data_IF_915659789191
#
_entry.id   IF_915659789191
#
_cell.length_a   1.000
_cell.length_b   1.000
_cell.length_c   1.000
_cell.angle_alpha   90.00
_cell.angle_beta   90.00
_cell.angle_gamma   90.00
#
_symmetry.space_group_name_H-M   'P 1'
#
loop_
_entity.id
_entity.type
_entity.pdbx_description
1 polymer ?
#
# COMPACT_ATOMS: atom_id res chain seq x y z
N UNK A 1 18.99 7.41 -78.43
CA UNK A 1 17.87 7.52 -78.18
C UNK A 1 17.36 5.89 -77.82
N UNK A 2 17.92 4.70 -76.48
CA UNK A 2 18.01 3.55 -76.79
C UNK A 2 18.15 3.21 -75.29
N UNK A 3 18.46 4.05 -74.03
CA UNK A 3 18.28 3.71 -72.86
C UNK A 3 17.05 3.98 -72.11
N UNK A 4 16.24 4.76 -72.50
CA UNK A 4 14.81 4.33 -72.17
C UNK A 4 13.54 3.73 -72.10
N UNK A 5 13.98 2.89 -73.40
CA UNK A 5 12.91 1.84 -73.83
C UNK A 5 13.42 0.38 -72.92
N UNK A 6 14.72 0.09 -72.76
CA UNK A 6 14.90 -0.71 -71.97
C UNK A 6 15.09 -1.00 -70.30
N UNK A 7 14.97 0.70 -70.23
CA UNK A 7 14.80 1.03 -68.80
C UNK A 7 13.13 0.45 -67.96
N UNK A 8 12.20 0.92 -68.97
CA UNK A 8 11.08 1.08 -68.99
C UNK A 8 10.18 -0.39 -68.92
N UNK A 9 11.28 -1.35 -69.54
CA UNK A 9 10.81 -2.74 -70.13
C UNK A 9 10.70 -3.34 -68.58
N UNK A 10 12.62 -2.93 -67.96
CA UNK A 10 12.66 -3.36 -67.06
C UNK A 10 11.98 -3.37 -65.96
N UNK A 11 11.56 -2.07 -65.84
CA UNK A 11 10.44 -1.44 -64.35
C UNK A 11 9.37 -2.05 -64.79
N UNK A 12 8.66 -2.37 -65.79
CA UNK A 12 7.59 -3.05 -66.11
C UNK A 12 7.71 -4.56 -65.54
N UNK A 13 8.56 -5.36 -66.22
CA UNK A 13 8.95 -6.66 -65.40
C UNK A 13 8.68 -6.69 -63.59
N UNK A 14 9.50 -5.56 -62.96
CA UNK A 14 9.41 -6.20 -61.73
C UNK A 14 7.98 -5.55 -61.00
N UNK A 15 6.85 -5.18 -61.98
CA UNK A 15 5.30 -5.25 -61.41
C UNK A 15 4.56 -6.13 -61.95
N UNK A 16 4.99 -7.16 -62.78
CA UNK A 16 4.13 -8.53 -62.82
C UNK A 16 4.12 -9.25 -61.84
N UNK A 17 2.99 -9.62 -60.96
CA UNK A 17 2.16 -10.01 -59.99
C UNK A 17 3.15 -11.30 -59.38
N UNK A 18 3.49 -12.05 -59.96
CA UNK A 18 4.42 -13.72 -60.00
C UNK A 18 6.21 -12.95 -59.70
N UNK A 19 6.61 -11.57 -59.78
CA UNK A 19 7.01 -11.08 -59.23
C UNK A 19 7.28 -10.36 -58.11
N UNK A 20 5.98 -9.50 -58.16
CA UNK A 20 5.86 -8.51 -57.00
C UNK A 20 5.65 -9.25 -56.18
N UNK A 21 4.85 -10.09 -56.03
CA UNK A 21 3.95 -10.84 -54.55
C UNK A 21 4.78 -11.52 -53.81
N UNK A 22 5.71 -12.23 -54.36
CA UNK A 22 7.21 -12.53 -53.59
C UNK A 22 8.13 -12.53 -52.87
N UNK A 23 7.90 -11.19 -54.13
CA UNK A 23 9.36 -10.09 -53.43
C UNK A 23 8.43 -9.58 -52.06
N UNK A 24 7.63 -8.76 -51.94
CA UNK A 24 6.42 -8.19 -51.00
C UNK A 24 6.33 -9.06 -49.75
N UNK A 25 6.41 -10.30 -50.16
CA UNK A 25 6.15 -11.43 -49.04
C UNK A 25 7.73 -11.88 -48.31
N UNK A 26 8.78 -11.53 -48.79
CA UNK A 26 10.01 -11.76 -48.33
C UNK A 26 10.01 -10.48 -47.81
N UNK A 27 10.34 -8.99 -47.75
CA UNK A 27 10.13 -7.90 -47.45
C UNK A 27 9.55 -8.11 -46.32
N UNK A 28 8.02 -8.22 -46.08
CA UNK A 28 7.16 -8.38 -45.02
C UNK A 28 7.69 -9.42 -43.65
N UNK A 29 8.58 -10.29 -44.64
CA UNK A 29 9.08 -11.58 -43.68
C UNK A 29 10.43 -11.33 -42.82
N UNK A 30 11.15 -10.30 -43.87
CA UNK A 30 12.67 -10.33 -43.39
C UNK A 30 12.57 -9.02 -42.83
N UNK A 31 11.59 -7.81 -43.25
CA UNK A 31 12.00 -6.48 -42.34
C UNK A 31 10.89 -6.24 -41.70
N UNK A 32 9.38 -6.45 -41.95
CA UNK A 32 8.22 -6.00 -41.09
C UNK A 32 8.34 -6.97 -39.90
N UNK A 33 7.88 -8.31 -39.96
CA UNK A 33 7.23 -8.71 -39.09
C UNK A 33 8.64 -8.86 -37.78
N UNK A 34 10.28 -9.15 -38.36
CA UNK A 34 11.39 -8.81 -37.07
C UNK A 34 11.37 -7.57 -36.46
N UNK A 35 10.92 -6.14 -37.03
CA UNK A 35 10.71 -5.27 -36.11
C UNK A 35 9.46 -5.02 -35.67
N UNK A 36 8.04 -5.70 -35.76
CA UNK A 36 7.18 -5.66 -34.72
C UNK A 36 7.48 -6.79 -34.27
N UNK A 37 8.30 -7.72 -34.10
CA UNK A 37 8.20 -8.58 -32.86
C UNK A 37 9.17 -8.40 -31.96
N UNK A 38 10.01 -7.33 -32.44
CA UNK A 38 11.06 -6.69 -31.56
C UNK A 38 10.39 -5.21 -30.59
N UNK A 39 9.82 -4.58 -30.93
CA UNK A 39 8.91 -3.59 -30.90
C UNK A 39 7.54 -4.15 -29.57
N UNK A 40 7.06 -5.59 -30.35
CA UNK A 40 6.43 -5.82 -29.23
C UNK A 40 6.98 -6.77 -28.01
N UNK A 41 8.54 -7.70 -27.79
CA UNK A 41 8.82 -8.18 -27.43
C UNK A 41 9.40 -7.01 -26.48
N UNK A 42 9.95 -5.78 -26.51
CA UNK A 42 10.30 -4.95 -25.92
C UNK A 42 9.15 -4.12 -24.83
N UNK A 43 8.10 -4.17 -25.58
CA UNK A 43 6.65 -3.78 -24.75
C UNK A 43 6.36 -4.99 -23.55
N UNK A 44 6.63 -5.95 -24.22
CA UNK A 44 6.57 -7.46 -23.17
C UNK A 44 7.31 -7.16 -21.86
N UNK A 45 8.38 -7.24 -22.56
CA UNK A 45 9.89 -7.13 -21.01
C UNK A 45 9.47 -6.01 -20.52
N UNK A 46 9.39 -4.49 -20.79
CA UNK A 46 9.13 -3.85 -20.09
C UNK A 46 7.59 -3.71 -18.49
N UNK A 47 6.76 -4.26 -19.31
CA UNK A 47 5.36 -4.70 -18.65
C UNK A 47 5.76 -5.49 -17.45
N UNK A 48 6.82 -6.86 -18.14
CA UNK A 48 6.95 -7.74 -17.54
C UNK A 48 7.79 -7.13 -15.68
N UNK A 49 9.10 -6.11 -16.66
CA UNK A 49 9.65 -5.67 -15.25
C UNK A 49 9.04 -4.87 -14.08
N UNK A 50 8.42 -4.27 -15.21
CA UNK A 50 6.60 -3.15 -14.23
C UNK A 50 6.49 -3.96 -13.07
N UNK A 51 5.43 -4.94 -13.68
CA UNK A 51 5.03 -6.13 -12.45
C UNK A 51 5.71 -6.84 -11.84
N UNK A 52 7.02 -7.02 -12.48
CA UNK A 52 8.14 -6.98 -10.92
C UNK A 52 8.31 -6.50 -9.94
N UNK A 53 8.84 -5.54 -10.41
CA UNK A 53 9.26 -4.12 -9.75
C UNK A 53 7.99 -3.82 -8.73
N UNK A 54 6.67 -4.03 -9.13
CA UNK A 54 5.41 -4.01 -8.28
C UNK A 54 5.13 -4.40 -7.64
N UNK A 55 5.22 -6.13 -7.79
CA UNK A 55 5.45 -7.28 -7.03
C UNK A 55 6.10 -7.19 -5.61
N UNK A 56 7.20 -6.72 -5.89
CA UNK A 56 8.12 -6.69 -4.50
C UNK A 56 8.15 -5.44 -3.78
N UNK A 57 7.83 -4.60 -4.28
CA UNK A 57 7.36 -2.85 -3.83
C UNK A 57 5.63 -3.41 -3.00
N UNK A 58 5.12 -4.03 -3.51
CA UNK A 58 3.79 -4.32 -2.43
C UNK A 58 4.19 -5.69 -1.96
N UNK A 59 4.38 -6.18 -1.80
CA UNK A 59 4.72 -7.41 -1.03
C UNK A 59 5.51 -6.67 0.32
N UNK A 60 7.04 -6.09 -0.34
CA UNK A 60 7.53 -4.92 1.05
C UNK A 60 6.89 -4.39 1.50
N UNK A 61 5.94 -3.48 0.80
CA UNK A 61 5.21 -2.76 1.51
C UNK A 61 3.74 -3.89 2.40
N UNK A 62 3.54 -4.91 1.66
CA UNK A 62 2.08 -5.66 2.96
C UNK A 62 3.13 -5.97 3.91
N UNK A 63 4.22 -6.34 3.67
CA UNK A 63 5.05 -7.03 5.20
C UNK A 63 4.78 -5.97 6.04
N UNK A 64 6.03 -4.60 5.95
CA UNK A 64 5.48 -3.82 6.93
C UNK A 64 4.07 -3.45 7.10
N UNK A 65 3.37 -3.13 6.80
CA UNK A 65 1.57 -3.00 6.98
C UNK A 65 1.18 -3.91 7.65
N UNK A 66 1.43 -5.17 7.52
CA UNK A 66 0.95 -5.96 7.93
C UNK A 66 1.44 -5.99 9.85
N UNK A 67 2.75 -5.18 10.10
CA UNK A 67 3.31 -5.29 11.59
C UNK A 67 2.97 -4.16 12.05
N UNK A 68 2.50 -3.12 11.11
CA UNK A 68 2.11 -2.29 11.64
C UNK A 68 0.86 -2.26 12.57
N UNK A 69 -0.49 -2.76 11.36
CA UNK A 69 -1.75 -2.52 11.87
C UNK A 69 -1.97 -3.90 13.08
N UNK A 70 -0.82 -4.70 13.14
CA UNK A 70 -0.66 -5.38 14.22
C UNK A 70 -0.57 -5.02 15.41
N UNK A 71 -0.02 -3.53 15.42
CA UNK A 71 -0.07 -2.75 16.67
C UNK A 71 -1.08 -1.51 16.94
N UNK A 72 -2.08 -1.57 16.33
CA UNK A 72 -3.02 -0.70 16.16
C UNK A 72 -4.64 -1.00 16.31
N UNK A 73 -5.12 -2.40 15.28
CA UNK A 73 -5.92 -2.67 15.58
C UNK A 73 -6.60 -3.67 16.95
N UNK A 74 -5.71 -4.95 17.21
CA UNK A 74 -5.73 -5.45 18.04
C UNK A 74 -5.32 -5.33 19.30
N UNK A 75 -4.18 -4.36 19.32
CA UNK A 75 -3.93 -3.58 20.84
C UNK A 75 -4.85 -2.68 21.20
N UNK A 76 -5.91 -1.55 20.81
CA UNK A 76 -6.74 -1.36 21.48
C UNK A 76 -7.72 -1.53 22.46
N UNK A 77 -8.39 -2.88 21.97
CA UNK A 77 -8.91 -3.36 22.68
C UNK A 77 -8.78 -4.11 24.03
N UNK A 78 -7.41 -4.52 23.79
CA UNK A 78 -6.54 -5.45 24.83
C UNK A 78 -6.27 -4.36 25.78
N UNK A 79 -5.48 -3.47 25.32
CA UNK A 79 -4.96 -2.07 25.88
C UNK A 79 -6.13 -1.63 26.86
N UNK A 80 -7.01 -1.02 26.23
CA UNK A 80 -8.62 -0.32 27.22
C UNK A 80 -9.18 -1.22 27.89
N UNK A 81 -9.56 -2.15 27.93
CA UNK A 81 -10.13 -3.75 28.58
C UNK A 81 -9.29 -4.57 29.71
N UNK A 82 -7.93 -4.73 28.95
CA UNK A 82 -7.04 -5.41 29.81
C UNK A 82 -6.12 -4.78 30.44
N UNK A 83 -5.25 -4.46 29.23
CA UNK A 83 -4.17 -3.84 30.56
C UNK A 83 -4.31 -3.13 30.54
N UNK A 84 -4.62 -2.02 30.70
CA UNK A 84 -5.41 -0.39 31.69
C UNK A 84 -6.01 -0.72 32.71
N UNK A 85 -7.23 -1.87 32.76
CA UNK A 85 -8.39 -1.94 33.75
C UNK A 85 -6.49 -2.99 34.79
N UNK A 86 -6.39 -3.39 34.34
CA UNK A 86 -5.34 -4.24 35.23
C UNK A 86 -4.39 -3.31 36.05
N UNK A 87 -3.75 -2.94 35.07
CA UNK A 87 -2.56 -1.85 35.92
C UNK A 87 -3.36 -0.73 36.74
N UNK A 88 -4.62 0.10 36.96
CA UNK A 88 -5.67 0.89 37.14
C UNK A 88 -5.91 -0.26 38.82
N UNK A 89 -6.27 -1.70 38.94
CA UNK A 89 -6.46 -2.19 39.51
C UNK A 89 -5.26 -2.54 40.60
N UNK A 90 -3.95 -2.92 39.78
CA UNK A 90 -2.84 -2.74 40.73
C UNK A 90 -2.37 -1.92 41.32
N UNK A 91 -2.43 -0.46 40.99
CA UNK A 91 -2.34 1.01 41.42
C UNK A 91 -3.40 1.22 42.59
N UNK A 92 -4.68 0.71 42.42
CA UNK A 92 -5.49 0.98 43.48
C UNK A 92 -5.05 0.05 44.78
N UNK A 93 -4.88 -1.62 44.91
CA UNK A 93 -4.35 -2.68 45.31
C UNK A 93 -2.65 -1.86 46.28
N UNK A 94 -2.16 -1.23 45.48
CA UNK A 94 -0.63 -1.38 45.92
C UNK A 94 -0.85 0.04 47.02
N UNK A 95 -2.06 0.77 46.82
CA UNK A 95 -2.53 1.90 47.91
C UNK A 95 -1.43 3.45 47.42
N UNK A 96 -0.79 3.37 46.06
CA UNK A 96 -0.23 4.18 45.87
C UNK A 96 0.93 4.51 45.78
N UNK A 97 1.85 3.58 46.04
CA UNK A 97 3.25 3.36 45.86
C UNK A 97 3.79 3.80 44.81
N UNK A 98 5.03 4.83 45.34
CA UNK A 98 5.30 5.56 43.89
C UNK A 98 5.95 5.04 42.63
N UNK A 99 6.26 3.17 43.08
CA UNK A 99 7.16 2.61 41.95
C UNK A 99 5.76 1.47 41.23
N UNK A 100 4.55 1.78 41.94
CA UNK A 100 3.58 1.09 40.81
C UNK A 100 2.86 2.47 40.20
N UNK A 101 3.08 3.83 40.70
CA UNK A 101 2.40 4.69 39.89
C UNK A 101 3.40 5.04 38.70
N UNK A 102 4.55 4.77 38.62
CA UNK A 102 5.70 4.72 37.54
C UNK A 102 5.10 3.81 36.53
N UNK A 103 4.65 2.14 37.15
CA UNK A 103 4.72 1.34 36.51
C UNK A 103 3.40 1.54 35.73
N UNK A 104 2.49 2.50 36.51
CA UNK A 104 1.06 2.66 35.34
C UNK A 104 1.39 3.51 34.33
N UNK A 105 2.11 4.82 34.49
CA UNK A 105 2.26 5.89 33.47
C UNK A 105 3.20 5.20 32.41
N UNK A 106 3.86 4.27 32.52
CA UNK A 106 4.84 3.69 31.99
C UNK A 106 4.24 2.66 30.88
N UNK A 107 3.10 2.19 30.86
CA UNK A 107 1.35 1.19 30.36
C UNK A 107 0.63 2.18 29.85
N UNK A 108 0.63 3.37 30.64
CA UNK A 108 -0.73 3.89 29.94
C UNK A 108 0.14 4.84 28.31
N UNK A 109 1.25 4.85 28.35
CA UNK A 109 2.31 6.13 27.91
C UNK A 109 3.06 4.74 26.35
N UNK A 110 3.02 3.60 26.61
CA UNK A 110 3.48 2.53 25.95
C UNK A 110 2.61 2.53 24.58
N UNK A 111 0.94 3.06 24.66
CA UNK A 111 -0.19 2.65 23.61
C UNK A 111 0.21 4.04 22.53
N UNK A 112 0.01 4.91 22.85
CA UNK A 112 0.43 6.03 21.64
C UNK A 112 2.01 5.92 20.88
N UNK A 113 2.59 5.22 22.05
CA UNK A 113 4.13 5.05 21.52
C UNK A 113 4.29 4.11 20.12
N UNK A 114 3.03 2.86 20.89
CA UNK A 114 3.20 1.92 20.00
C UNK A 114 2.30 2.35 18.25
N UNK A 115 1.27 3.23 18.28
CA UNK A 115 0.59 3.94 17.69
C UNK A 115 1.36 4.77 16.75
N UNK A 116 1.94 5.68 17.21
CA UNK A 116 3.17 5.81 16.83
C UNK A 116 4.16 5.87 15.65
N UNK A 117 4.71 4.70 16.26
CA UNK A 117 5.46 3.75 15.92
C UNK A 117 5.08 3.03 14.55
N UNK A 118 3.89 2.82 15.02
CA UNK A 118 3.06 1.64 13.63
C UNK A 118 3.25 2.65 12.35
N UNK A 119 2.21 3.67 13.01
CA UNK A 119 2.33 5.41 11.93
C UNK A 119 3.67 5.31 10.94
N UNK A 120 4.54 5.46 11.60
CA UNK A 120 5.83 5.69 10.73
C UNK A 120 5.77 4.72 9.90
N UNK A 121 6.06 3.28 10.30
CA UNK A 121 6.70 2.64 9.76
C UNK A 121 5.72 2.31 8.29
N UNK A 122 4.49 2.07 8.71
CA UNK A 122 3.43 2.57 7.36
C UNK A 122 3.93 3.69 6.40
N UNK A 123 4.14 4.47 6.89
CA UNK A 123 4.25 5.97 5.90
C UNK A 123 5.14 6.04 5.13
N UNK A 124 6.57 5.13 5.84
CA UNK A 124 7.70 5.45 5.35
C UNK A 124 8.06 4.83 3.98
N UNK A 125 6.97 3.88 3.60
CA UNK A 125 6.83 3.50 2.33
C UNK A 125 5.88 3.70 1.34
N UNK A 126 5.11 4.69 1.77
CA UNK A 126 3.64 4.57 0.99
C UNK A 126 4.28 5.96 -0.49
N UNK A 127 5.33 6.99 0.17
CA UNK A 127 5.90 7.53 -1.43
C UNK A 127 6.01 6.28 -2.19
N UNK A 128 6.56 5.55 -2.29
CA UNK A 128 7.22 4.23 -3.51
C UNK A 128 5.52 4.11 -3.56
N UNK A 129 4.25 3.40 -2.90
CA UNK A 129 3.12 3.25 -3.35
C UNK A 129 2.66 4.38 -4.05
N UNK A 130 3.31 5.41 -4.50
CA UNK A 130 2.61 6.98 -4.80
C UNK A 130 3.33 6.74 -5.94
N UNK A 131 3.92 6.57 -6.76
CA UNK A 131 4.42 6.53 -7.45
C UNK A 131 4.98 5.30 -8.62
N UNK A 132 4.24 3.97 -8.21
CA UNK A 132 3.82 3.19 -8.76
C UNK A 132 2.37 1.94 -8.92
N UNK A 133 1.64 3.07 -7.66
CA UNK A 133 0.64 2.41 -7.40
C UNK A 133 -0.45 2.99 -8.65
N UNK A 134 -1.69 2.64 -8.96
CA UNK A 134 -2.93 3.34 -9.51
C UNK A 134 -2.94 4.37 -8.47
N UNK A 135 -4.19 5.26 -9.39
CA UNK A 135 -4.83 6.12 -8.53
C UNK A 135 -5.65 6.22 -7.24
N UNK A 136 -6.38 4.59 -7.08
CA UNK A 136 -6.73 4.16 -6.59
C UNK A 136 -6.57 3.48 -5.16
N UNK A 137 -5.27 3.40 -5.10
CA UNK A 137 -4.11 2.82 -4.23
C UNK A 137 -3.77 4.24 -3.24
N UNK A 138 -3.08 5.16 -4.53
CA UNK A 138 -2.82 6.34 -3.75
C UNK A 138 -3.85 6.60 -3.09
N UNK A 139 -5.01 7.17 -3.23
CA UNK A 139 -6.21 7.60 -2.29
C UNK A 139 -6.36 6.62 -1.33
N UNK A 140 -6.45 5.04 -1.20
CA UNK A 140 -6.70 4.26 -0.01
C UNK A 140 -5.71 4.43 1.09
N UNK A 141 -4.12 4.55 0.35
CA UNK A 141 -3.01 4.67 1.34
C UNK A 141 -3.14 6.16 1.93
N UNK A 142 -3.65 6.92 0.85
CA UNK A 142 -3.57 8.29 1.65
C UNK A 142 -4.90 8.85 2.72
N UNK A 143 -5.60 7.86 2.25
CA UNK A 143 -6.65 8.03 3.48
C UNK A 143 -6.16 7.34 4.70
N UNK A 144 -5.50 6.43 4.69
CA UNK A 144 -5.09 5.23 5.85
C UNK A 144 -3.74 6.05 6.58
N UNK A 145 -3.44 7.08 6.06
CA UNK A 145 -2.20 8.00 6.93
C UNK A 145 -3.11 9.07 7.51
N UNK A 146 -4.05 9.59 6.75
CA UNK A 146 -5.29 10.56 7.65
C UNK A 146 -5.94 9.99 8.42
N UNK A 147 -6.44 8.98 8.78
CA UNK A 147 -7.19 8.12 9.87
C UNK A 147 -5.85 7.65 10.34
N UNK A 148 -4.55 7.61 10.74
CA UNK A 148 -3.33 7.00 11.84
C UNK A 148 -2.91 8.42 12.46
N UNK A 149 -3.19 9.65 11.85
CA UNK A 149 -3.16 10.91 12.47
C UNK A 149 -4.35 11.24 13.27
N UNK A 150 -5.71 10.86 12.84
CA UNK A 150 -6.52 10.93 13.93
C UNK A 150 -6.35 10.35 14.63
N UNK A 151 -6.56 9.18 14.70
CA UNK A 151 -5.97 7.79 16.33
C UNK A 151 -4.74 8.70 16.58
N UNK A 152 -3.50 9.21 16.34
CA UNK A 152 -2.78 9.59 17.38
C UNK A 152 -3.14 11.01 17.61
N UNK A 153 -4.12 11.70 17.34
CA UNK A 153 -4.51 12.91 18.10
C UNK A 153 -5.64 12.46 19.05
N UNK A 154 -6.38 11.56 18.99
CA UNK A 154 -7.25 11.22 19.51
C UNK A 154 -6.93 10.31 20.65
N UNK A 155 -5.30 9.51 20.30
CA UNK A 155 -4.93 8.95 21.53
C UNK A 155 -4.37 10.14 22.50
N UNK A 156 -4.03 11.05 21.93
CA UNK A 156 -3.16 12.41 22.87
C UNK A 156 -4.57 12.59 23.75
N UNK A 157 -5.92 12.84 23.15
CA UNK A 157 -6.95 13.92 23.95
C UNK A 157 -7.44 12.75 24.75
N UNK A 158 -6.95 11.35 24.73
CA UNK A 158 -7.62 9.90 25.53
C UNK A 158 -6.99 10.36 26.77
N UNK A 159 -5.37 10.29 26.87
CA UNK A 159 -4.54 10.51 28.05
C UNK A 159 -4.70 11.26 28.22
N UNK A 160 -5.24 12.77 28.05
CA UNK A 160 -5.13 13.70 29.05
C UNK A 160 -6.41 13.94 29.91
N UNK A 161 -7.45 13.13 29.26
CA UNK A 161 -9.04 12.76 29.99
C UNK A 161 -8.58 11.92 31.24
N UNK A 162 -7.46 10.79 30.72
CA UNK A 162 -7.23 9.67 31.40
C UNK A 162 -6.55 10.16 32.51
N UNK A 163 -5.80 11.51 32.23
CA UNK A 163 -5.09 12.17 33.96
C UNK A 163 -6.34 12.65 34.68
N UNK A 164 -7.57 12.82 34.46
CA UNK A 164 -8.59 13.11 34.92
C UNK A 164 -9.58 12.29 35.23
N UNK A 165 -9.37 11.07 34.95
CA UNK A 165 -10.39 9.87 35.42
C UNK A 165 -9.53 8.89 36.35
N UNK A 166 -8.52 8.85 36.49
CA UNK A 166 -7.57 8.75 38.36
C UNK A 166 -8.47 9.04 39.34
N UNK A 167 -9.28 10.28 39.26
CA UNK A 167 -10.43 10.20 40.48
C UNK A 167 -11.55 9.77 40.09
N UNK A 168 -12.09 9.08 39.03
CA UNK A 168 -13.28 8.88 38.97
C UNK A 168 -13.19 7.99 37.55
N UNK A 169 -12.95 6.35 38.07
CA UNK A 169 -12.92 5.50 37.07
C UNK A 169 -13.91 5.13 36.14
N UNK A 170 -14.48 5.84 34.82
CA UNK A 170 -15.22 5.08 33.92
C UNK A 170 -14.06 5.05 32.80
N UNK A 171 -13.73 4.28 32.46
CA UNK A 171 -13.10 4.14 31.12
C UNK A 171 -13.64 3.60 29.70
N UNK A 172 -14.85 3.62 29.75
CA UNK A 172 -16.00 3.80 28.37
C UNK A 172 -16.34 5.20 28.04
N UNK A 173 -15.61 6.09 28.05
CA UNK A 173 -15.48 7.54 28.05
C UNK A 173 -15.88 7.83 26.26
N UNK A 174 -16.72 8.52 26.24
CA UNK A 174 -17.08 9.07 24.79
C UNK A 174 -15.64 9.24 23.32
N UNK A 175 -14.67 9.83 24.56
CA UNK A 175 -13.36 9.27 23.26
C UNK A 175 -12.85 7.77 23.05
N UNK A 176 -13.11 6.90 24.34
CA UNK A 176 -12.64 5.27 23.99
C UNK A 176 -13.85 4.80 23.01
N UNK A 177 -14.70 5.28 22.56
CA UNK A 177 -15.61 4.51 21.81
C UNK A 177 -15.24 5.15 20.33
N UNK A 178 -14.82 6.83 20.03
CA UNK A 178 -14.33 6.95 18.69
C UNK A 178 -13.16 6.48 18.32
N UNK A 179 -12.13 5.78 19.22
CA UNK A 179 -11.17 5.48 19.11
C UNK A 179 -11.53 4.00 18.66
N UNK A 180 -12.20 3.35 19.15
CA UNK A 180 -12.86 1.95 18.06
C UNK A 180 -13.33 1.94 17.32
N UNK A 181 -14.05 3.02 16.89
CA UNK A 181 -14.80 2.97 15.47
C UNK A 181 -13.11 3.04 14.42
N UNK A 182 -12.53 4.41 15.46
CA UNK A 182 -11.07 4.13 14.21
C UNK A 182 -10.63 3.45 13.80
N UNK A 183 -10.51 2.53 15.16
CA UNK A 183 -9.71 1.22 14.72
C UNK A 183 -10.42 0.36 13.60
N UNK A 184 -11.75 0.22 13.77
CA UNK A 184 -12.26 -0.80 12.90
C UNK A 184 -12.36 -0.19 11.92
N UNK A 185 -12.23 1.03 11.30
CA UNK A 185 -11.94 1.65 9.98
C UNK A 185 -11.10 1.41 9.42
N UNK A 186 -9.33 1.29 10.24
CA UNK A 186 -8.00 1.06 9.95
C UNK A 186 -8.33 -0.56 9.44
N UNK A 187 -8.60 -1.23 10.33
CA UNK A 187 -9.09 -2.60 9.44
C UNK A 187 -9.81 -2.63 8.19
N UNK A 188 -10.47 -2.00 7.97
CA UNK A 188 -11.53 -2.26 6.89
C UNK A 188 -10.55 -1.24 5.81
N UNK A 189 -9.73 -0.12 5.84
CA UNK A 189 -9.20 -0.08 4.95
C UNK A 189 -7.90 -0.64 4.33
N UNK A 190 -7.35 -1.32 5.73
CA UNK A 190 -6.72 -1.93 5.43
C UNK A 190 -6.98 -3.02 3.69
N UNK A 191 -8.09 -3.76 4.98
CA UNK A 191 -8.18 -4.77 3.73
C UNK A 191 -8.94 -4.28 2.33
N UNK A 192 -9.29 -3.34 2.07
CA UNK A 192 -9.21 -2.28 0.74
C UNK A 192 -7.91 -2.09 0.07
N UNK A 193 -7.02 -1.48 0.59
CA UNK A 193 -5.46 -1.61 0.46
C UNK A 193 -4.95 -2.99 -0.28
N UNK A 194 -5.49 -3.84 0.31
CA UNK A 194 -4.63 -5.52 -0.02
C UNK A 194 -5.60 -5.84 -1.18
N UNK A 195 -6.47 -5.88 -1.01
CA UNK A 195 -7.51 -6.23 -2.32
C UNK A 195 -7.11 -5.31 -3.71
N UNK A 196 -7.43 -3.85 -3.13
CA UNK A 196 -6.69 -3.41 -4.66
C UNK A 196 -5.65 -4.22 -4.97
N UNK A 197 -4.09 -4.10 -3.96
CA UNK A 197 -2.79 -4.69 -5.00
C UNK A 197 -3.22 -5.73 -5.52
N UNK A 198 -3.75 -6.86 -4.72
CA UNK A 198 -4.42 -7.92 -5.42
C UNK A 198 -4.63 -8.05 -6.76
N UNK A 199 -5.55 -7.41 -7.26
CA UNK A 199 -6.20 -7.01 -7.78
C UNK A 199 -5.31 -5.98 -9.03
N UNK A 200 -4.71 -5.15 -8.76
CA UNK A 200 -3.18 -4.78 -9.56
C UNK A 200 -2.15 -5.55 -10.25
N UNK A 201 -1.65 -6.93 -9.17
CA UNK A 201 -1.00 -7.96 -9.39
C UNK A 201 -1.87 -8.78 -10.87
N UNK A 202 -3.15 -8.72 -10.59
CA UNK A 202 -3.80 -9.79 -11.59
C UNK A 202 -3.51 -11.57 -10.21
N UNK A 203 -3.67 -11.47 -9.14
CA UNK A 203 -3.56 -12.59 -8.34
C UNK A 203 -4.86 -12.54 -7.75
N UNK A 204 -5.97 -13.03 -8.45
CA UNK A 204 -7.39 -14.11 -7.53
C UNK A 204 -8.25 -13.56 -8.25
N UNK A 205 -8.61 -13.79 -9.36
CA UNK A 205 -10.13 -14.49 -9.85
C UNK A 205 -10.56 -15.68 -9.21
#
# INVERSE_FOLDING_TARGET
MGIDVTEAATLAAWFDPKIVVPTIGVVLASVIVPILLHILKEKREREDKILEIRTEVYSEYFRKFEEAAKGVGVDYEQFSKVTLRNAFKELLEAGGSPDVIIKFQDEVWRFPHQIQDSHRKATEEITTLKILGSERLFQLTSEFEQLHQEILEMSSKWLGEMQVALVTPDFETPIANEMKVLGERAKSLKDEIINQMRTELKIGD
#
